data_IF_799118143886
#
_entry.id   IF_799118143886
#
_cell.length_a   1.000
_cell.length_b   1.000
_cell.length_c   1.000
_cell.angle_alpha   90.00
_cell.angle_beta   90.00
_cell.angle_gamma   90.00
#
_symmetry.space_group_name_H-M   'P 1'
#
loop_
_entity.id
_entity.type
_entity.pdbx_description
1 polymer ?
#
# COMPACT_ATOMS: atom_id res chain seq x y z
N UNK A 1 -0.99 29.23 -7.66
CA UNK A 1 0.06 30.27 -8.26
C UNK A 1 1.03 30.98 -8.18
N UNK A 2 1.04 31.49 -6.81
CA UNK A 2 2.24 32.09 -6.09
C UNK A 2 3.58 31.45 -6.23
N UNK A 3 3.42 30.40 -5.67
CA UNK A 3 4.37 29.24 -5.24
C UNK A 3 4.98 28.38 -6.88
N UNK A 4 3.54 28.33 -7.70
CA UNK A 4 3.88 27.70 -9.24
C UNK A 4 5.03 29.08 -9.66
N UNK A 5 4.51 29.71 -10.14
CA UNK A 5 5.31 30.93 -10.69
C UNK A 5 6.73 31.24 -10.26
N UNK A 6 7.06 30.91 -9.03
CA UNK A 6 8.09 30.81 -8.49
C UNK A 6 8.87 29.98 -8.96
N UNK A 7 8.58 28.69 -8.88
CA UNK A 7 9.07 27.26 -9.24
C UNK A 7 9.23 27.23 -10.97
N UNK A 8 8.63 28.22 -11.82
CA UNK A 8 8.57 28.25 -12.67
C UNK A 8 7.68 27.55 -13.99
N UNK A 9 6.83 26.90 -13.41
CA UNK A 9 5.91 26.46 -14.15
C UNK A 9 4.65 27.15 -14.98
N UNK A 10 4.69 28.29 -14.62
CA UNK A 10 3.64 29.12 -15.10
C UNK A 10 4.06 31.04 -15.53
N UNK A 11 4.19 30.72 -16.78
CA UNK A 11 4.90 32.57 -17.26
C UNK A 11 4.07 33.67 -16.39
N UNK A 12 4.54 34.04 -15.67
CA UNK A 12 3.98 35.01 -14.67
C UNK A 12 4.70 37.08 -15.21
N UNK A 13 3.61 37.96 -15.05
CA UNK A 13 4.11 39.27 -15.18
C UNK A 13 3.55 40.42 -14.46
N UNK A 14 4.67 41.32 -14.20
CA UNK A 14 3.97 42.07 -12.96
C UNK A 14 3.36 43.43 -13.85
N UNK A 15 2.15 43.83 -13.20
CA UNK A 15 0.91 45.05 -13.63
C UNK A 15 1.89 46.03 -13.19
N UNK A 16 1.58 46.99 -13.66
CA UNK A 16 1.97 48.48 -13.05
C UNK A 16 1.82 48.88 -11.82
N UNK A 17 0.61 48.41 -11.35
CA UNK A 17 -0.04 47.99 -9.84
C UNK A 17 0.97 47.15 -8.92
N UNK A 18 1.70 46.11 -9.14
CA UNK A 18 2.51 44.91 -9.04
C UNK A 18 1.80 44.07 -8.27
N UNK A 19 0.60 43.61 -8.81
CA UNK A 19 -0.14 42.61 -9.09
C UNK A 19 0.61 41.81 -10.04
N UNK A 20 0.26 40.72 -9.87
CA UNK A 20 1.06 39.08 -10.64
C UNK A 20 -0.42 38.96 -11.49
N UNK A 21 0.00 38.77 -12.65
CA UNK A 21 -1.26 37.98 -13.61
C UNK A 21 -0.60 36.87 -14.52
N UNK A 22 -1.05 36.01 -14.80
CA UNK A 22 -1.05 34.92 -15.50
C UNK A 22 -1.55 35.24 -17.17
N UNK A 23 -0.95 33.97 -17.60
CA UNK A 23 -1.27 33.67 -19.04
C UNK A 23 -2.50 32.56 -19.24
N UNK A 24 -3.37 32.97 -19.55
CA UNK A 24 -4.60 31.79 -19.46
C UNK A 24 -4.36 31.14 -20.51
N UNK A 25 -3.99 30.98 -21.61
CA UNK A 25 -3.34 29.71 -22.68
C UNK A 25 -2.26 28.70 -21.33
N UNK A 26 -1.92 29.51 -20.52
CA UNK A 26 -0.80 28.71 -19.98
C UNK A 26 -1.31 27.85 -18.73
N UNK A 27 -2.42 28.60 -18.42
CA UNK A 27 -3.79 27.99 -17.20
C UNK A 27 -4.45 26.69 -18.12
N UNK A 28 -4.72 26.82 -19.37
CA UNK A 28 -5.79 25.99 -20.11
C UNK A 28 -4.70 24.94 -20.72
N UNK A 29 -3.64 25.27 -20.87
CA UNK A 29 -2.77 24.09 -21.40
C UNK A 29 -2.70 23.22 -19.87
N UNK A 30 -2.17 23.62 -18.51
CA UNK A 30 -2.14 22.71 -17.04
C UNK A 30 -3.51 22.47 -16.98
N UNK A 31 -4.48 22.72 -17.32
CA UNK A 31 -5.28 22.10 -17.15
C UNK A 31 -6.20 20.82 -18.00
N UNK A 32 -5.36 21.11 -19.32
CA UNK A 32 -5.36 20.01 -20.46
C UNK A 32 -4.37 19.16 -20.17
N UNK A 33 -3.33 19.24 -19.41
CA UNK A 33 -2.12 18.11 -18.90
C UNK A 33 -2.64 17.51 -18.17
N UNK A 34 -3.68 18.30 -17.13
CA UNK A 34 -4.27 17.50 -16.13
C UNK A 34 -5.65 16.08 -15.95
N UNK A 35 -5.96 16.48 -17.77
CA UNK A 35 -7.05 15.61 -18.30
C UNK A 35 -6.53 14.67 -19.46
N UNK A 36 -5.06 14.87 -19.59
CA UNK A 36 -4.24 13.78 -20.43
C UNK A 36 -4.10 12.37 -19.38
N UNK A 37 -4.64 11.28 -19.57
CA UNK A 37 -4.69 9.77 -19.00
C UNK A 37 -5.32 9.86 -17.48
N UNK A 38 -6.75 9.64 -17.56
CA UNK A 38 -7.17 8.42 -16.83
C UNK A 38 -6.58 7.11 -16.16
N UNK A 39 -5.36 7.42 -15.59
CA UNK A 39 -4.20 6.57 -16.00
C UNK A 39 -4.04 6.40 -14.30
N UNK A 40 -4.87 5.78 -13.29
CA UNK A 40 -4.55 5.45 -12.41
C UNK A 40 -3.55 4.43 -12.14
N UNK A 41 -2.17 4.98 -11.22
CA UNK A 41 -1.23 4.61 -11.82
C UNK A 41 -0.49 3.67 -10.69
N UNK A 42 -1.52 2.94 -9.94
CA UNK A 42 -1.50 2.25 -8.93
C UNK A 42 -2.28 0.91 -8.81
N UNK A 43 -3.35 1.19 -10.06
CA UNK A 43 -4.10 0.05 -9.78
C UNK A 43 -3.90 -1.57 -10.22
N UNK A 44 -2.53 -0.80 -11.02
CA UNK A 44 -2.17 -3.10 -11.08
C UNK A 44 -1.17 -3.25 -10.03
N UNK A 45 -0.70 -2.27 -8.88
CA UNK A 45 0.47 -2.89 -8.19
C UNK A 45 -0.26 -4.22 -7.62
N UNK A 46 -0.76 -4.15 -7.00
CA UNK A 46 -1.78 -5.84 -6.18
C UNK A 46 -1.73 -6.30 -7.09
N UNK A 47 -1.95 -6.61 -8.15
CA UNK A 47 -2.02 -7.63 -9.33
C UNK A 47 -0.91 -8.35 -9.89
N UNK A 48 0.01 -7.33 -10.18
CA UNK A 48 1.56 -7.67 -9.98
C UNK A 48 2.23 -8.21 -8.91
N UNK A 49 1.91 -7.88 -7.69
CA UNK A 49 2.55 -8.15 -6.49
C UNK A 49 1.76 -9.93 -6.74
N UNK A 50 0.54 -10.18 -6.50
CA UNK A 50 -0.52 -11.05 -6.33
C UNK A 50 0.15 -12.24 -6.80
N UNK A 51 0.60 -11.92 -8.31
CA UNK A 51 1.35 -13.00 -9.40
C UNK A 51 2.47 -13.47 -9.59
N UNK A 52 3.45 -12.59 -8.37
CA UNK A 52 4.75 -12.69 -7.98
C UNK A 52 4.54 -13.43 -6.95
N UNK A 53 4.09 -12.78 -5.93
CA UNK A 53 3.50 -14.18 -4.51
C UNK A 53 3.25 -15.42 -4.81
N UNK A 54 2.25 -15.58 -5.99
CA UNK A 54 1.94 -16.97 -6.20
C UNK A 54 3.16 -17.69 -6.79
N UNK A 55 3.21 -17.36 -7.68
CA UNK A 55 4.73 -17.43 -8.64
C UNK A 55 5.60 -18.06 -7.66
N UNK A 56 6.22 -17.28 -6.81
CA UNK A 56 6.87 -17.66 -5.58
C UNK A 56 6.88 -18.84 -4.84
N UNK A 57 5.42 -18.72 -4.22
CA UNK A 57 5.65 -19.87 -3.20
C UNK A 57 4.78 -21.02 -4.22
N UNK A 58 4.80 -21.33 -5.30
CA UNK A 58 4.81 -22.74 -5.76
C UNK A 58 5.88 -23.26 -6.15
N UNK A 59 6.68 -22.32 -5.92
CA UNK A 59 8.33 -22.85 -6.19
C UNK A 59 9.15 -22.60 -5.19
N UNK A 60 8.67 -22.37 -4.22
CA UNK A 60 9.38 -22.44 -2.90
C UNK A 60 8.92 -23.65 -1.74
N UNK A 61 9.89 -24.32 -1.96
CA UNK A 61 9.36 -25.79 -0.69
C UNK A 61 10.14 -25.05 0.39
N UNK A 62 10.33 -24.20 0.33
CA UNK A 62 11.13 -23.34 1.86
C UNK A 62 10.66 -22.38 2.91
N UNK A 63 9.20 -22.04 2.37
CA UNK A 63 8.12 -21.14 3.37
C UNK A 63 8.02 -21.64 4.70
N UNK A 64 8.56 -22.48 5.60
CA UNK A 64 8.17 -23.08 7.11
C UNK A 64 7.01 -22.67 7.37
N UNK A 65 6.61 -21.38 7.49
CA UNK A 65 6.08 -20.23 8.08
C UNK A 65 4.36 -20.89 7.25
N UNK A 66 4.61 -20.66 5.88
CA UNK A 66 3.68 -20.99 5.19
C UNK A 66 3.12 -22.28 5.34
N UNK A 67 3.47 -23.45 5.48
CA UNK A 67 3.60 -25.03 5.50
C UNK A 67 3.05 -24.95 7.10
N UNK A 68 3.29 -24.22 8.02
CA UNK A 68 2.98 -24.37 9.33
C UNK A 68 0.75 -23.52 9.02
N UNK A 69 0.57 -23.27 9.07
CA UNK A 69 -0.70 -23.46 8.69
C UNK A 69 -1.90 -24.66 7.94
N UNK A 70 -2.76 -24.67 9.20
CA UNK A 70 -3.86 -25.98 9.20
C UNK A 70 -4.46 -25.89 7.75
N UNK A 71 -4.90 -27.52 7.23
CA UNK A 71 -5.39 -26.95 5.44
C UNK A 71 -6.63 -26.86 5.40
N UNK A 72 -7.72 -26.84 6.63
CA UNK A 72 -8.93 -26.09 6.23
C UNK A 72 -9.02 -24.36 6.37
N UNK A 73 -7.76 -23.92 6.96
CA UNK A 73 -7.69 -22.32 6.96
C UNK A 73 -7.01 -21.82 5.79
N UNK A 74 -5.78 -22.44 5.18
CA UNK A 74 -4.96 -22.24 4.41
C UNK A 74 -6.24 -21.01 3.29
N UNK A 75 -7.15 -21.16 3.21
CA UNK A 75 -8.21 -20.64 1.90
C UNK A 75 -8.43 -19.01 2.38
N UNK A 76 -8.95 -19.62 3.85
CA UNK A 76 -9.16 -17.89 4.75
C UNK A 76 -8.10 -16.83 4.64
N UNK A 77 -6.73 -17.60 5.30
CA UNK A 77 -5.42 -16.97 5.42
C UNK A 77 -5.43 -16.81 3.85
N UNK A 78 -5.49 -17.26 2.44
CA UNK A 78 -4.78 -16.81 1.09
C UNK A 78 -6.05 -15.69 0.99
N UNK A 79 -7.15 -15.65 1.21
CA UNK A 79 -8.51 -14.51 1.26
C UNK A 79 -7.99 -13.39 1.93
N UNK A 80 -7.70 -13.24 3.05
CA UNK A 80 -6.84 -12.16 3.95
C UNK A 80 -5.92 -11.84 3.02
N UNK A 81 -5.32 -12.47 2.81
CA UNK A 81 -3.59 -11.98 2.06
C UNK A 81 -4.03 -11.10 0.77
N UNK A 82 -4.98 -11.94 0.06
CA UNK A 82 -5.18 -11.22 -0.78
C UNK A 82 -6.16 -9.92 -0.78
N UNK A 83 -6.74 -9.94 0.01
CA UNK A 83 -7.96 -8.85 0.48
C UNK A 83 -6.64 -7.45 0.80
N UNK A 84 -6.03 -7.38 1.79
CA UNK A 84 -4.75 -6.85 2.37
C UNK A 84 -3.89 -6.47 1.10
N UNK A 85 -3.20 -7.54 0.15
CA UNK A 85 -2.46 -7.14 -0.91
C UNK A 85 -3.81 -5.91 -1.60
N UNK A 86 -5.36 -6.30 -1.94
CA UNK A 86 -5.78 -5.12 -2.72
C UNK A 86 -6.29 -4.12 -2.61
N UNK A 87 -5.81 -4.03 -1.06
CA UNK A 87 -6.07 -2.44 -0.13
C UNK A 87 -4.96 -1.53 -0.90
N UNK A 88 -3.97 -1.93 -0.65
CA UNK A 88 -2.66 -1.34 -1.48
C UNK A 88 -2.82 -0.38 -2.47
N UNK A 89 -3.17 -0.88 -3.61
CA UNK A 89 -3.89 -0.17 -4.76
C UNK A 89 -4.80 0.98 -4.34
N UNK A 90 -5.65 0.68 -3.56
CA UNK A 90 -6.50 1.47 -3.31
C UNK A 90 -6.60 2.31 -2.79
N UNK A 91 -5.21 2.15 -1.22
CA UNK A 91 -5.10 2.92 -0.74
C UNK A 91 -3.94 3.89 -0.81
N UNK A 92 -3.25 3.63 -2.27
CA UNK A 92 -2.41 4.64 -2.90
C UNK A 92 -3.31 5.52 -4.10
N UNK A 93 -4.07 5.34 -4.54
CA UNK A 93 -5.24 5.73 -5.66
C UNK A 93 -6.39 6.80 -4.71
N UNK A 94 -6.77 6.58 -3.61
CA UNK A 94 -7.98 6.79 -3.00
C UNK A 94 -7.18 7.99 -1.63
N UNK A 95 -6.99 9.20 -1.68
CA UNK A 95 -6.57 10.10 -0.97
C UNK A 95 -7.42 10.38 0.49
N UNK A 96 -8.78 10.34 -0.30
CA UNK A 96 -9.96 10.65 1.17
C UNK A 96 -10.73 9.37 1.33
N UNK A 97 -9.98 8.03 1.28
CA UNK A 97 -10.40 7.18 2.42
C UNK A 97 -9.31 6.47 2.75
N UNK A 98 -8.27 7.18 2.37
CA UNK A 98 -7.46 6.64 3.37
C UNK A 98 -7.14 5.88 5.28
N UNK A 99 -8.20 7.04 5.96
CA UNK A 99 -8.50 6.50 7.22
C UNK A 99 -9.02 4.94 7.04
N UNK A 100 -10.49 5.53 6.41
CA UNK A 100 -11.47 3.93 6.34
C UNK A 100 -10.71 2.67 6.01
N UNK A 101 -9.73 2.61 5.01
CA UNK A 101 -8.95 1.98 4.65
C UNK A 101 -8.05 1.28 5.63
N UNK A 102 -7.06 2.18 6.22
CA UNK A 102 -6.31 1.70 7.21
C UNK A 102 -7.17 1.12 8.52
N UNK A 103 -8.35 2.04 8.94
CA UNK A 103 -9.27 0.97 9.79
C UNK A 103 -9.90 -0.50 9.35
N UNK A 104 -10.28 -0.50 8.12
CA UNK A 104 -10.50 -1.80 7.16
C UNK A 104 -8.86 -2.80 7.19
N UNK A 105 -8.21 -2.35 7.43
CA UNK A 105 -6.58 -3.29 7.12
C UNK A 105 -6.34 -3.39 8.36
N UNK A 106 -6.69 -2.76 9.53
CA UNK A 106 -6.91 -3.14 10.83
C UNK A 106 -7.90 -4.23 11.26
N UNK A 107 -9.00 -4.21 10.95
CA UNK A 107 -10.27 -5.23 11.36
C UNK A 107 -9.62 -6.37 10.50
N UNK A 108 -8.89 -6.68 9.78
CA UNK A 108 -8.33 -7.52 8.91
C UNK A 108 -7.26 -8.72 9.73
N UNK A 109 -6.35 -7.63 9.91
CA UNK A 109 -5.25 -8.29 10.61
C UNK A 109 -5.37 -8.83 11.73
N UNK A 110 -6.85 -8.45 12.82
CA UNK A 110 -6.89 -8.79 13.99
C UNK A 110 -7.79 -10.02 13.90
N UNK A 111 -8.56 -10.01 12.79
CA UNK A 111 -9.37 -11.71 12.38
C UNK A 111 -8.20 -12.45 11.95
N UNK A 112 -7.21 -11.98 10.92
CA UNK A 112 -6.34 -12.88 10.50
C UNK A 112 -5.34 -13.33 11.15
N UNK A 113 -5.14 -12.45 12.18
CA UNK A 113 -3.36 -12.98 13.45
C UNK A 113 -4.47 -14.08 14.08
N UNK A 114 -5.56 -13.46 14.79
CA UNK A 114 -6.41 -14.75 15.72
C UNK A 114 -6.29 -15.49 15.23
N UNK A 115 -6.30 -15.93 14.09
CA UNK A 115 -6.77 -17.10 12.88
C UNK A 115 -5.46 -18.03 13.03
N UNK A 116 -3.87 -17.01 12.54
CA UNK A 116 -2.68 -17.61 12.41
C UNK A 116 -2.42 -18.24 13.88
N UNK A 117 -2.38 -17.72 15.17
CA UNK A 117 -2.39 -17.71 16.38
C UNK A 117 -3.18 -19.35 16.51
N UNK A 118 -3.99 -19.11 16.34
CA UNK A 118 -5.06 -20.44 16.76
C UNK A 118 -4.20 -21.63 16.10
N UNK A 119 -4.07 -21.33 14.81
CA UNK A 119 -2.80 -22.74 13.47
C UNK A 119 -1.82 -22.61 14.45
N UNK A 120 -1.40 -21.87 15.59
CA UNK A 120 -0.06 -22.38 16.19
C UNK A 120 1.12 -21.90 15.82
N UNK A 121 0.85 -20.63 14.68
CA UNK A 121 2.22 -19.81 13.99
C UNK A 121 2.44 -19.19 14.98
N UNK A 122 4.02 -19.00 15.40
CA UNK A 122 4.36 -18.17 15.96
C UNK A 122 4.41 -16.65 15.79
N UNK A 123 4.36 -15.46 16.48
CA UNK A 123 4.95 -13.75 16.00
C UNK A 123 5.83 -13.99 14.82
N UNK A 124 6.88 -14.17 15.28
CA UNK A 124 8.47 -14.57 14.15
C UNK A 124 8.04 -15.04 12.93
N UNK A 125 7.01 -16.06 12.62
CA UNK A 125 6.94 -16.92 11.20
C UNK A 125 5.77 -16.25 10.88
N UNK A 126 5.12 -15.29 11.29
CA UNK A 126 3.93 -14.01 10.66
C UNK A 126 4.79 -13.11 10.12
N UNK A 127 5.83 -12.52 11.07
CA UNK A 127 6.50 -11.60 10.80
C UNK A 127 7.89 -12.18 9.48
N UNK A 128 7.95 -13.17 9.42
CA UNK A 128 8.75 -13.85 8.21
C UNK A 128 7.89 -13.58 7.06
N UNK A 129 6.79 -13.94 6.92
CA UNK A 129 5.89 -14.09 5.99
C UNK A 129 5.18 -12.57 5.36
N UNK A 130 5.15 -11.74 6.49
CA UNK A 130 4.90 -10.23 6.08
C UNK A 130 6.29 -9.73 5.24
N UNK A 131 7.71 -9.99 6.37
CA UNK A 131 8.79 -9.42 5.22
C UNK A 131 9.19 -9.78 4.14
N UNK A 132 8.12 -11.00 3.67
CA UNK A 132 7.93 -11.99 2.00
C UNK A 132 7.24 -11.42 1.63
N UNK A 133 5.87 -11.02 2.26
CA UNK A 133 4.68 -10.09 1.20
C UNK A 133 5.54 -8.86 1.22
N UNK A 134 5.95 -7.77 1.90
CA UNK A 134 6.21 -6.66 1.88
C UNK A 134 7.39 -6.25 1.22
N UNK A 135 8.17 -7.24 0.67
CA UNK A 135 9.24 -6.87 -0.57
C UNK A 135 8.84 -7.67 -1.50
N UNK A 136 7.61 -8.00 -1.79
CA UNK A 136 7.08 -8.20 -3.64
C UNK A 136 6.02 -7.33 -3.74
N UNK A 137 5.51 -6.52 -3.05
CA UNK A 137 4.63 -5.37 -2.76
C UNK A 137 5.85 -4.15 -3.18
N UNK A 138 7.13 -3.92 -2.69
CA UNK A 138 7.66 -3.16 -3.03
C UNK A 138 8.62 -3.19 -4.09
N UNK A 139 8.66 -4.52 -5.09
CA UNK A 139 9.06 -4.71 -6.01
C UNK A 139 8.07 -4.50 -7.21
N UNK A 140 6.83 -4.79 -7.04
CA UNK A 140 6.06 -4.70 -7.88
C UNK A 140 5.68 -2.60 -7.91
N UNK A 141 5.50 -1.97 -6.81
CA UNK A 141 5.54 0.00 -6.53
C UNK A 141 6.42 -0.17 -7.36
N UNK A 142 7.66 -0.25 -7.50
CA UNK A 142 8.90 -0.25 -8.35
C UNK A 142 8.53 -0.38 -9.78
N UNK A 143 8.60 -1.09 -10.20
CA UNK A 143 8.05 -1.81 -11.34
C UNK A 143 6.99 -0.93 -11.93
N UNK A 144 5.76 -0.74 -11.40
CA UNK A 144 4.71 0.27 -11.82
C UNK A 144 4.92 1.64 -12.15
N UNK A 145 5.66 2.15 -10.82
CA UNK A 145 6.67 3.66 -11.04
C UNK A 145 7.20 3.54 -12.31
N UNK A 146 8.18 2.75 -11.98
CA UNK A 146 8.93 3.25 -14.11
C UNK A 146 7.91 2.62 -15.35
N UNK A 147 7.19 2.12 -15.51
CA UNK A 147 6.06 1.72 -16.12
C UNK A 147 4.96 3.40 -17.02
N UNK A 148 4.90 3.64 -15.52
CA UNK A 148 4.07 4.82 -15.51
C UNK A 148 4.58 6.35 -16.20
N UNK A 149 6.20 6.05 -15.80
CA UNK A 149 6.79 7.42 -15.90
C UNK A 149 6.95 8.23 -14.65
N UNK A 150 6.58 7.83 -13.44
CA UNK A 150 6.43 8.34 -12.32
C UNK A 150 7.54 9.80 -11.96
N UNK A 151 7.13 10.42 -11.82
CA UNK A 151 8.32 11.58 -11.14
C UNK A 151 8.74 11.56 -9.95
N UNK A 152 9.87 11.59 -9.62
CA UNK A 152 10.56 11.79 -8.49
C UNK A 152 9.75 11.80 -7.24
N UNK A 153 8.67 12.84 -6.64
CA UNK A 153 8.16 13.29 -5.94
C UNK A 153 6.97 12.81 -6.08
N UNK A 154 6.33 11.81 -6.78
CA UNK A 154 5.24 10.90 -7.11
C UNK A 154 5.54 9.61 -6.34
N UNK A 155 7.14 9.51 -6.94
CA UNK A 155 7.49 8.05 -6.36
C UNK A 155 7.89 8.25 -4.68
N UNK A 156 8.79 9.29 -4.12
CA UNK A 156 8.08 9.54 -2.80
C UNK A 156 7.49 9.86 -1.89
N UNK A 157 6.10 10.18 -2.58
CA UNK A 157 4.99 9.98 -1.57
C UNK A 157 4.48 8.44 -1.75
N UNK A 158 4.23 7.62 -2.86
CA UNK A 158 3.72 6.24 -3.28
C UNK A 158 4.79 5.62 -2.40
N UNK A 159 6.33 5.29 -1.71
CA UNK A 159 7.20 4.72 -0.86
C UNK A 159 6.75 5.68 0.41
N UNK A 160 6.21 6.58 0.94
CA UNK A 160 5.74 7.23 2.21
C UNK A 160 4.43 6.19 2.58
N UNK A 161 3.73 6.70 1.33
CA UNK A 161 2.57 5.96 1.76
C UNK A 161 2.03 4.39 1.91
N UNK A 162 2.98 4.01 0.87
CA UNK A 162 3.42 2.24 1.41
C UNK A 162 4.67 1.75 2.63
N UNK A 163 4.98 2.73 3.23
CA UNK A 163 5.90 2.33 4.32
C UNK A 163 4.78 2.36 5.31
N UNK A 164 3.71 4.06 5.35
CA UNK A 164 2.95 4.14 6.43
C UNK A 164 2.15 3.13 6.93
N UNK A 165 1.76 3.01 5.52
CA UNK A 165 0.59 1.34 5.69
C UNK A 165 1.35 -0.08 6.19
N UNK A 166 2.23 -0.41 5.60
CA UNK A 166 3.30 -1.62 5.92
C UNK A 166 3.51 -1.59 8.03
N UNK A 167 4.08 -0.34 8.26
CA UNK A 167 4.03 0.18 9.68
C UNK A 167 2.98 -0.10 10.35
N UNK A 168 1.39 0.14 9.80
CA UNK A 168 0.57 0.13 10.51
C UNK A 168 -0.13 -1.61 10.92
N UNK A 169 -0.04 -1.96 9.60
CA UNK A 169 -0.09 -3.48 9.55
C UNK A 169 0.78 -4.13 10.31
N UNK A 170 1.67 -3.95 10.53
CA UNK A 170 2.51 -4.83 11.45
C UNK A 170 2.46 -4.56 12.65
N UNK A 171 2.03 -3.13 13.04
CA UNK A 171 1.68 -2.92 15.03
C UNK A 171 0.54 -3.73 14.89
N UNK A 172 -0.77 -4.02 13.83
CA UNK A 172 -1.93 -4.47 14.00
C UNK A 172 -1.66 -5.85 14.45
N UNK A 173 -0.66 -6.49 13.79
CA UNK A 173 -0.54 -7.72 13.77
C UNK A 173 -0.35 -8.30 15.05
N UNK A 174 0.66 -7.36 15.79
CA UNK A 174 1.45 -7.94 16.70
C UNK A 174 0.47 -7.32 18.40
N UNK A 175 -0.09 -6.47 17.71
CA UNK A 175 -1.43 -5.95 18.89
C UNK A 175 -2.90 -7.55 18.46
N UNK A 176 -2.75 -8.03 17.47
CA UNK A 176 -3.75 -8.96 17.68
C UNK A 176 -3.19 -10.41 18.15
N UNK A 177 -2.03 -10.41 18.21
CA UNK A 177 -1.01 -11.40 18.62
C UNK A 177 -0.76 -11.70 20.40
N UNK A 178 -0.81 -10.14 20.96
CA UNK A 178 -0.58 -10.25 22.23
C UNK A 178 -2.64 -10.24 22.82
N UNK A 179 -3.41 -9.92 22.30
CA UNK A 179 -4.60 -9.98 22.30
C UNK A 179 -5.26 -11.37 22.55
N UNK A 180 -4.93 -12.46 21.33
CA UNK A 180 -5.23 -14.06 21.80
C UNK A 180 -4.02 -14.36 22.74
N UNK A 181 -3.10 -13.94 22.96
CA UNK A 181 -2.15 -14.47 24.17
C UNK A 181 -2.68 -14.36 25.56
N UNK A 182 -3.70 -13.01 25.75
CA UNK A 182 -3.95 -12.27 26.59
C UNK A 182 -5.16 -13.43 26.87
N UNK A 183 -5.85 -13.47 26.16
CA UNK A 183 -7.25 -14.30 25.82
C UNK A 183 -7.18 -15.42 26.07
N UNK A 184 -5.97 -16.26 25.53
CA UNK A 184 -6.01 -17.81 26.12
C UNK A 184 -5.72 -17.74 27.60
N UNK A 185 -4.55 -16.99 28.69
CA UNK A 185 -4.11 -16.77 29.80
C UNK A 185 -5.24 -16.70 30.80
N UNK A 186 -6.12 -15.88 30.56
CA UNK A 186 -7.64 -15.58 31.16
C UNK A 186 -8.34 -17.06 30.91
N UNK A 187 -8.82 -17.84 29.87
CA UNK A 187 -9.12 -19.09 30.15
C UNK A 187 -8.58 -20.12 30.76
N UNK A 188 -7.76 -19.99 31.19
CA UNK A 188 -6.85 -21.17 32.32
C UNK A 188 -6.99 -21.09 33.86
#
# INVERSE_FOLDING_TARGET
>A
MRRWADAGHTRSFRTPGGHRRFSEDDLRAMMAGHAASTREPFTSISQVALSRIRRRLQRGRNQTWYSGLAEDDRDSARNYGRRLVSLVSEYLAKGSRRAELLDEARDILHDYGALLFRDGLSLRDVLEGFTFFRKRLDEAAREEAQKNDLSADEVLEMWEHLSNLADQELLSVAESYDEAAMATLARR
#
